data_IF_719691054148
#
_entry.id   IF_719691054148
#
_cell.length_a   1.000
_cell.length_b   1.000
_cell.length_c   1.000
_cell.angle_alpha   90.00
_cell.angle_beta   90.00
_cell.angle_gamma   90.00
#
_symmetry.space_group_name_H-M   'P 1'
#
loop_
_entity.id
_entity.type
_entity.pdbx_description
1 polymer ?
#
# COMPACT_ATOMS: atom_id res chain seq x y z
N UNK A 1 5.07 30.21 43.80
CA UNK A 1 4.75 29.17 43.44
C UNK A 1 3.30 28.51 42.52
N UNK A 2 3.00 29.09 41.17
CA UNK A 2 1.66 28.66 40.64
C UNK A 2 1.97 28.46 39.27
N UNK A 3 3.41 29.06 38.47
CA UNK A 3 3.18 28.87 36.97
C UNK A 3 3.74 28.13 36.24
N UNK A 4 4.32 26.49 37.19
CA UNK A 4 4.49 25.46 36.58
C UNK A 4 3.34 24.76 36.14
N UNK A 5 2.15 24.56 36.61
CA UNK A 5 1.00 23.66 36.61
C UNK A 5 0.07 24.14 35.19
N UNK A 6 0.03 25.08 34.05
CA UNK A 6 -0.58 25.85 33.01
C UNK A 6 0.31 25.11 32.35
N UNK A 7 1.75 23.92 32.20
CA UNK A 7 2.05 23.76 30.75
C UNK A 7 2.42 22.36 30.64
N UNK A 8 1.18 21.66 31.57
CA UNK A 8 1.23 19.80 31.14
C UNK A 8 -0.41 19.69 31.29
N UNK A 9 -1.32 20.66 30.70
CA UNK A 9 -2.85 20.72 30.38
C UNK A 9 -2.62 20.29 28.62
N UNK A 10 -1.42 21.12 27.85
CA UNK A 10 -1.62 20.79 26.60
C UNK A 10 -1.34 19.41 25.90
N UNK A 11 -0.47 18.84 26.38
CA UNK A 11 0.25 17.30 25.67
C UNK A 11 -1.08 16.77 25.88
N UNK A 12 -2.51 16.29 26.23
CA UNK A 12 -2.92 15.09 26.59
C UNK A 12 -4.11 15.63 25.52
N UNK A 13 -4.04 16.68 25.03
CA UNK A 13 -5.50 16.82 23.59
C UNK A 13 -4.52 16.28 22.12
N UNK A 14 -3.37 16.47 22.25
CA UNK A 14 -3.36 15.94 20.83
C UNK A 14 -3.48 14.24 20.76
N UNK A 15 -3.50 13.49 21.30
CA UNK A 15 -3.69 12.01 21.37
C UNK A 15 -4.64 11.67 20.51
N UNK A 16 -5.92 12.20 20.93
CA UNK A 16 -7.64 11.79 20.72
C UNK A 16 -7.65 11.81 19.01
N UNK A 17 -6.94 12.87 18.68
CA UNK A 17 -7.24 13.24 16.65
C UNK A 17 -6.46 12.25 15.85
N UNK A 18 -5.05 11.58 16.27
CA UNK A 18 -5.01 10.24 15.30
C UNK A 18 -5.78 9.28 15.02
N UNK A 19 -6.83 9.34 16.12
CA UNK A 19 -7.53 8.02 15.91
C UNK A 19 -8.54 7.54 14.83
N UNK A 20 -9.08 9.08 13.81
CA UNK A 20 -10.03 9.04 12.87
C UNK A 20 -9.69 9.03 11.47
N UNK A 21 -8.33 8.74 11.20
CA UNK A 21 -7.97 8.80 9.60
C UNK A 21 -7.03 7.50 9.05
N UNK A 22 -7.14 6.36 10.11
CA UNK A 22 -6.52 5.56 9.29
C UNK A 22 -6.42 3.73 9.97
N UNK A 23 -7.03 3.57 11.03
CA UNK A 23 -6.88 2.18 11.83
C UNK A 23 -7.88 0.88 11.02
N UNK A 24 -9.02 1.40 10.50
CA UNK A 24 -10.04 0.31 9.99
C UNK A 24 -9.53 0.11 8.39
N UNK A 25 -8.75 1.43 7.66
CA UNK A 25 -8.69 1.19 6.26
C UNK A 25 -7.59 0.02 6.00
N UNK A 26 -6.62 0.57 6.76
CA UNK A 26 -5.09 -0.07 6.20
C UNK A 26 -5.38 -1.51 6.74
N UNK A 27 -6.25 -2.45 7.54
CA UNK A 27 -6.08 -3.89 7.86
C UNK A 27 -7.14 -4.55 6.49
N UNK A 28 -8.47 -3.66 5.66
CA UNK A 28 -8.74 -4.03 4.38
C UNK A 28 -7.70 -4.27 3.22
N UNK A 29 -7.10 -2.86 2.98
CA UNK A 29 -6.04 -2.90 2.15
C UNK A 29 -5.48 -3.62 2.21
N UNK A 30 -4.44 -3.93 3.38
CA UNK A 30 -3.57 -4.50 3.65
C UNK A 30 -4.19 -6.35 2.70
N UNK A 31 -5.04 -6.67 3.39
CA UNK A 31 -5.76 -8.10 3.08
C UNK A 31 -6.22 -8.18 1.86
N UNK A 32 -6.41 -7.04 1.08
CA UNK A 32 -6.55 -7.04 -0.41
C UNK A 32 -5.08 -6.85 -1.48
N UNK A 33 -4.01 -6.50 -0.41
CA UNK A 33 -2.74 -6.40 -1.37
C UNK A 33 -2.23 -7.87 -1.37
N UNK A 34 -2.28 -8.28 -0.28
CA UNK A 34 -1.57 -9.72 0.08
C UNK A 34 -2.51 -10.94 -0.76
N UNK A 35 -3.38 -10.51 -1.05
CA UNK A 35 -4.48 -11.61 -1.83
C UNK A 35 -3.78 -11.46 -2.93
N UNK A 36 -3.72 -9.81 -3.70
CA UNK A 36 -3.58 -9.60 -5.24
C UNK A 36 -1.76 -10.18 -5.46
N UNK A 37 -1.20 -10.28 -4.34
CA UNK A 37 0.35 -10.82 -4.40
C UNK A 37 0.42 -12.38 -4.76
N UNK A 38 -0.50 -12.94 -4.15
CA UNK A 38 -0.50 -14.22 -3.97
C UNK A 38 -1.24 -14.68 -5.45
N UNK A 39 -2.36 -13.85 -5.86
CA UNK A 39 -2.40 -14.50 -6.89
C UNK A 39 -1.42 -13.83 -8.49
N UNK A 40 -0.76 -13.18 -8.26
CA UNK A 40 -0.38 -12.57 -9.06
C UNK A 40 1.47 -13.74 -8.98
N UNK A 41 1.85 -13.81 -8.15
CA UNK A 41 2.81 -14.92 -7.62
C UNK A 41 2.43 -16.41 -8.12
N UNK A 42 1.22 -16.39 -8.16
CA UNK A 42 0.70 -17.80 -8.56
C UNK A 42 0.61 -18.11 -10.39
N UNK A 43 0.23 -16.82 -11.19
CA UNK A 43 0.88 -16.33 -12.61
C UNK A 43 2.15 -16.59 -12.93
N UNK A 44 3.39 -16.67 -11.81
CA UNK A 44 4.74 -16.08 -11.97
C UNK A 44 5.20 -14.82 -12.69
N UNK A 45 3.94 -14.00 -11.90
CA UNK A 45 4.18 -12.41 -12.01
C UNK A 45 4.75 -11.85 -10.61
N UNK A 46 5.17 -10.54 -10.68
CA UNK A 46 5.24 -9.34 -9.52
C UNK A 46 4.40 -8.35 -9.64
N UNK A 47 4.41 -7.87 -8.12
CA UNK A 47 2.87 -6.99 -8.22
C UNK A 47 4.14 -5.42 -8.43
N UNK A 48 3.35 -4.69 -9.29
CA UNK A 48 4.04 -3.13 -9.65
C UNK A 48 2.95 -2.16 -9.14
N UNK A 49 3.91 -1.04 -9.13
CA UNK A 49 3.48 -0.06 -8.72
C UNK A 49 2.49 0.54 -9.96
N UNK A 50 1.14 1.17 -10.11
CA UNK A 50 0.23 1.82 -10.99
C UNK A 50 1.23 3.23 -11.31
N UNK A 51 1.19 3.89 -10.14
CA UNK A 51 1.18 5.56 -9.45
C UNK A 51 -0.09 5.71 -8.84
N UNK A 52 -0.96 4.92 -9.64
CA UNK A 52 -2.16 5.45 -8.63
C UNK A 52 -1.89 5.30 -7.07
N UNK A 53 -2.94 6.05 -6.27
CA UNK A 53 -2.87 5.86 -4.81
C UNK A 53 -4.75 6.39 -4.33
N UNK A 54 -5.17 5.35 -4.50
CA UNK A 54 -6.78 5.54 -4.53
C UNK A 54 -7.27 4.83 -3.41
N UNK A 55 -6.38 3.78 -2.01
CA UNK A 55 -6.78 3.04 -1.30
C UNK A 55 -7.47 1.74 -1.52
N UNK A 56 -7.43 1.80 -3.06
CA UNK A 56 -7.58 0.22 -3.13
C UNK A 56 -6.66 -0.44 -4.48
N UNK A 57 -6.50 -1.48 -3.46
CA UNK A 57 -5.02 -1.99 -3.79
C UNK A 57 -5.14 -2.38 -5.29
N UNK A 58 -5.96 -3.37 -6.11
CA UNK A 58 -6.31 -3.60 -7.12
C UNK A 58 -6.18 -2.58 -8.20
N UNK A 59 -6.75 -1.00 -7.78
CA UNK A 59 -6.07 0.04 -8.36
C UNK A 59 -4.75 0.38 -8.71
N UNK A 60 -4.16 0.28 -7.65
CA UNK A 60 -2.89 1.15 -7.07
C UNK A 60 -1.76 0.46 -7.79
N UNK A 61 -1.97 -1.29 -7.93
CA UNK A 61 -0.66 -1.95 -8.07
C UNK A 61 -1.73 -3.15 -9.64
N UNK A 62 -0.83 -3.37 -10.56
CA UNK A 62 -0.91 -4.37 -11.66
C UNK A 62 0.66 -5.71 -11.32
N UNK A 63 -0.25 -6.76 -11.84
CA UNK A 63 0.64 -8.16 -12.06
C UNK A 63 1.17 -7.97 -12.85
N UNK A 64 2.57 -7.59 -12.90
CA UNK A 64 3.32 -8.03 -14.45
C UNK A 64 4.02 -9.41 -14.12
N UNK A 65 3.65 -9.92 -15.37
CA UNK A 65 4.57 -11.65 -15.97
C UNK A 65 5.68 -11.20 -16.40
N UNK A 66 6.44 -12.18 -15.84
CA UNK A 66 7.81 -11.90 -16.23
C UNK A 66 8.00 -13.14 -17.41
N UNK A 67 7.50 -12.85 -18.33
CA UNK A 67 7.25 -13.31 -19.63
C UNK A 67 9.16 -13.30 -19.92
N UNK A 68 9.75 -13.92 -19.95
CA UNK A 68 11.21 -13.82 -20.39
C UNK A 68 11.11 -13.28 -22.07
N UNK A 69 11.75 -11.95 -22.37
CA UNK A 69 11.40 -11.86 -24.19
C UNK A 69 11.30 -12.80 -24.66
N UNK A 70 10.07 -13.43 -25.17
CA UNK A 70 10.28 -14.07 -25.97
C UNK A 70 10.52 -13.53 -27.41
N UNK A 71 11.75 -13.59 -27.51
CA UNK A 71 12.77 -13.27 -28.66
C UNK A 71 12.31 -14.19 -29.92
N UNK A 72 11.66 -12.79 -30.24
CA UNK A 72 10.90 -13.76 -31.85
C UNK A 72 12.62 -13.42 -32.83
N UNK A 73 13.38 -14.64 -32.31
CA UNK A 73 14.10 -15.28 -33.37
C UNK A 73 13.93 -15.82 -34.23
N UNK A 74 14.05 -15.16 -35.64
CA UNK A 74 14.48 -15.86 -37.08
C UNK A 74 12.99 -15.98 -38.09
N UNK A 75 13.34 -15.32 -38.68
CA UNK A 75 13.06 -15.71 -40.20
C UNK A 75 13.85 -14.39 -41.19
N UNK A 76 15.00 -15.06 -41.61
CA UNK A 76 15.32 -14.06 -42.90
C UNK A 76 14.61 -14.25 -43.60
N UNK A 77 14.48 -12.91 -44.71
CA UNK A 77 13.82 -13.13 -46.30
C UNK A 77 15.14 -13.53 -46.97
#
# INVERSE_FOLDING_TARGET
>A
MNRLLLLSTSLAAGLLLSACAGAGATNRYQAELDRLEADCQARRGALTPTGASTGYAARDFACRINEAPSRIEDRPR
#
